data_IF_350616756156
#
_entry.id   IF_350616756156
#
_cell.length_a   1.000
_cell.length_b   1.000
_cell.length_c   1.000
_cell.angle_alpha   90.00
_cell.angle_beta   90.00
_cell.angle_gamma   90.00
#
_symmetry.space_group_name_H-M   'P 1'
#
loop_
_entity.id
_entity.type
_entity.pdbx_description
1 polymer ?
#
# COMPACT_ATOMS: atom_id res chain seq x y z
N UNK A 1 -10.68 8.98 -2.18
CA UNK A 1 -10.54 8.62 -3.28
C UNK A 1 -10.14 7.03 -3.18
N UNK A 2 -10.84 6.38 -4.47
CA UNK A 2 -10.53 4.90 -4.13
C UNK A 2 -9.99 4.39 -5.40
N UNK A 3 -8.34 3.99 -5.57
CA UNK A 3 -8.11 3.34 -7.13
C UNK A 3 -8.13 1.93 -6.83
N UNK A 4 -8.98 1.19 -8.02
CA UNK A 4 -8.99 0.19 -8.03
C UNK A 4 -7.41 -0.34 -9.02
N UNK A 5 -7.08 -1.84 -8.45
CA UNK A 5 -5.56 -2.42 -8.52
C UNK A 5 -5.57 -3.71 -9.13
N UNK A 6 -5.35 -3.94 -10.03
CA UNK A 6 -5.20 -5.23 -10.74
C UNK A 6 -3.46 -5.82 -10.52
N UNK A 7 -3.93 -6.91 -9.97
CA UNK A 7 -2.63 -7.92 -9.73
C UNK A 7 -2.80 -9.05 -10.65
N UNK A 8 -1.42 -8.86 -11.61
CA UNK A 8 -1.27 -10.21 -12.29
C UNK A 8 -0.75 -10.94 -11.14
N UNK A 9 -1.43 -12.00 -10.87
CA UNK A 9 -0.92 -13.45 -10.38
C UNK A 9 0.00 -14.35 -11.17
N UNK A 10 0.59 -14.15 -12.50
CA UNK A 10 1.37 -15.01 -13.47
C UNK A 10 2.65 -14.35 -13.02
N UNK A 11 2.88 -12.67 -12.43
CA UNK A 11 4.05 -12.29 -12.44
C UNK A 11 4.70 -11.89 -11.29
N UNK A 12 3.72 -12.49 -9.90
CA UNK A 12 4.82 -12.92 -8.96
C UNK A 12 3.68 -14.55 -8.11
N UNK A 13 4.56 -15.03 -6.98
CA UNK A 13 3.81 -16.04 -6.20
C UNK A 13 3.14 -14.91 -5.34
N UNK A 14 2.46 -15.67 -4.49
CA UNK A 14 1.73 -15.07 -3.40
C UNK A 14 2.86 -14.60 -2.47
N UNK A 15 1.97 -13.85 -1.31
CA UNK A 15 3.13 -13.40 -0.40
C UNK A 15 2.54 -14.46 0.71
N UNK A 16 3.71 -14.46 1.73
CA UNK A 16 3.46 -16.20 2.82
C UNK A 16 2.43 -15.02 3.49
N UNK A 17 1.48 -15.53 4.88
CA UNK A 17 0.78 -15.41 5.24
C UNK A 17 1.11 -14.61 6.26
N UNK A 18 0.99 -13.27 6.65
CA UNK A 18 0.82 -12.35 7.41
C UNK A 18 -0.14 -12.03 8.62
N UNK A 19 -0.41 -11.16 9.18
CA UNK A 19 -1.14 -10.54 10.03
C UNK A 19 -1.86 -9.46 9.19
N UNK A 20 -2.69 -9.41 9.23
CA UNK A 20 -3.99 -8.23 9.19
C UNK A 20 -3.32 -6.68 9.61
N UNK A 21 -3.09 -5.71 8.88
CA UNK A 21 -2.74 -5.74 7.57
C UNK A 21 -1.57 -6.24 7.42
N UNK A 22 -1.56 -6.80 6.04
CA UNK A 22 0.29 -7.39 5.15
C UNK A 22 1.40 -6.55 5.94
N UNK A 23 1.05 -5.37 5.65
CA UNK A 23 2.05 -4.13 5.69
C UNK A 23 1.53 -3.02 6.05
N UNK A 24 2.25 -2.30 7.18
CA UNK A 24 1.96 -0.91 7.27
C UNK A 24 3.01 -0.08 7.53
N UNK A 25 3.33 1.35 7.42
CA UNK A 25 3.84 2.04 6.94
C UNK A 25 3.71 3.68 7.19
N UNK A 26 4.17 4.70 8.48
CA UNK A 26 4.03 5.74 8.59
C UNK A 26 4.93 6.45 7.74
N UNK A 27 4.90 7.66 7.13
CA UNK A 27 5.48 8.39 6.99
C UNK A 27 5.62 9.78 7.81
N UNK A 28 6.97 10.34 7.97
CA UNK A 28 7.22 11.04 8.68
C UNK A 28 7.15 13.02 8.03
N UNK A 29 7.16 12.83 7.22
CA UNK A 29 6.30 14.45 6.15
C UNK A 29 6.02 13.71 4.93
N UNK A 30 4.41 14.30 4.45
CA UNK A 30 3.96 15.27 5.42
C UNK A 30 3.20 14.71 6.44
N UNK A 31 3.54 15.50 7.71
CA UNK A 31 3.12 14.81 9.11
C UNK A 31 1.66 14.04 8.81
N UNK A 32 1.54 12.82 9.75
CA UNK A 32 0.61 11.51 10.37
C UNK A 32 -0.01 11.13 8.90
N UNK A 33 0.65 10.85 7.91
CA UNK A 33 0.35 10.05 6.78
C UNK A 33 0.56 8.79 6.82
N UNK A 34 0.35 8.06 6.31
CA UNK A 34 0.74 6.51 5.84
C UNK A 34 0.03 5.15 5.31
N UNK A 35 0.39 4.15 4.83
CA UNK A 35 -0.37 3.19 3.82
C UNK A 35 -0.31 1.83 4.78
N UNK A 36 -1.21 1.29 4.45
CA UNK A 36 -1.77 0.11 4.88
C UNK A 36 -2.31 -0.85 3.56
N UNK A 37 -1.61 -2.45 3.56
CA UNK A 37 -1.71 -2.99 2.53
C UNK A 37 -2.19 -4.21 3.35
N UNK A 38 -3.80 -4.03 2.56
CA UNK A 38 -3.92 -5.36 2.72
C UNK A 38 -4.20 -6.40 1.76
N UNK A 39 -4.04 -8.13 2.05
CA UNK A 39 -3.70 -9.14 1.32
C UNK A 39 -5.05 -9.95 1.05
N UNK A 40 -4.90 -10.69 0.24
CA UNK A 40 -6.37 -11.76 0.21
C UNK A 40 -6.02 -13.08 -0.82
N UNK A 41 -5.77 -14.60 -0.41
CA UNK A 41 -4.63 -15.30 -1.17
C UNK A 41 -3.92 -15.18 -1.34
N UNK A 42 -2.60 -13.91 -0.57
CA UNK A 42 -1.15 -13.86 -0.66
C UNK A 42 -1.09 -12.75 -1.91
N UNK A 43 -1.56 -12.22 -2.57
CA UNK A 43 -2.25 -11.10 -3.20
C UNK A 43 -2.47 -9.45 -2.50
N UNK A 44 -2.04 -8.68 -3.43
CA UNK A 44 -2.76 -7.41 -2.94
C UNK A 44 -4.01 -7.17 -3.25
N UNK A 45 -5.10 -6.72 -2.04
CA UNK A 45 -6.84 -6.93 -2.33
C UNK A 45 -6.79 -5.27 -2.59
N UNK A 46 -6.44 -4.61 -1.39
CA UNK A 46 -6.56 -3.17 -0.98
C UNK A 46 -5.28 -2.23 -0.43
N UNK A 47 -4.68 -0.97 -1.15
CA UNK A 47 -4.22 -0.27 -0.68
C UNK A 47 -4.57 1.15 -0.40
N UNK A 48 -4.85 1.03 0.81
CA UNK A 48 -5.04 2.25 1.75
C UNK A 48 -4.02 3.30 2.20
N UNK A 49 -4.09 5.01 1.20
CA UNK A 49 -3.22 5.62 2.13
C UNK A 49 -3.78 6.62 2.33
N UNK A 50 -3.80 7.25 3.51
CA UNK A 50 -4.53 8.09 4.47
C UNK A 50 -3.11 9.36 4.49
N UNK A 51 -3.77 10.37 4.84
CA UNK A 51 -3.14 11.50 5.59
C UNK A 51 -3.94 12.51 6.72
N UNK A 52 -3.40 12.82 7.42
CA UNK A 52 -4.42 13.77 8.33
C UNK A 52 -4.67 15.44 7.76
N UNK A 53 -4.06 15.63 6.56
CA UNK A 53 -4.01 16.00 5.64
C UNK A 53 -5.77 16.96 5.36
N UNK A 54 -5.82 17.86 5.36
CA UNK A 54 -7.37 18.10 4.36
C UNK A 54 -7.44 17.97 2.96
N UNK A 55 -6.01 18.18 2.49
CA UNK A 55 -5.58 18.18 1.09
C UNK A 55 -6.38 16.90 0.50
N UNK A 56 -6.35 16.51 -0.62
CA UNK A 56 -6.42 15.28 -1.35
C UNK A 56 -5.13 14.95 -1.62
N UNK A 57 -4.97 13.54 -1.28
CA UNK A 57 -3.44 12.88 -1.54
C UNK A 57 -3.69 13.06 -3.51
N UNK A 58 -3.21 13.76 -4.35
CA UNK A 58 -2.71 13.88 -5.43
C UNK A 58 -1.36 13.39 -6.13
N UNK A 59 -0.23 13.15 -5.74
CA UNK A 59 0.85 12.58 -6.33
C UNK A 59 1.32 11.66 -5.25
N UNK A 60 1.16 10.80 -6.09
CA UNK A 60 1.97 9.09 -6.02
C UNK A 60 3.73 9.36 -5.90
N UNK A 61 4.35 8.79 -4.56
CA UNK A 61 5.32 8.61 -4.59
C UNK A 61 5.95 7.73 -5.86
N UNK A 62 7.13 7.86 -6.57
CA UNK A 62 7.92 7.13 -7.42
C UNK A 62 8.01 5.75 -7.08
N UNK A 63 7.47 4.67 -7.97
CA UNK A 63 8.12 3.30 -7.31
C UNK A 63 9.37 3.24 -6.92
N UNK A 64 10.11 3.11 -5.65
CA UNK A 64 11.38 2.54 -5.03
C UNK A 64 11.04 1.19 -4.89
N UNK A 65 12.39 0.58 -5.44
CA UNK A 65 12.41 -1.12 -4.94
C UNK A 65 12.94 -1.13 -4.08
N UNK A 66 11.96 -1.13 -2.43
CA UNK A 66 12.77 -1.84 -1.57
C UNK A 66 14.05 -2.60 -1.50
N UNK A 67 15.42 -2.07 -1.03
CA UNK A 67 16.66 -2.37 -0.82
C UNK A 67 16.13 -3.55 -0.23
N UNK A 68 16.94 -4.53 -0.47
CA UNK A 68 16.30 -5.86 0.30
C UNK A 68 17.37 -6.27 1.53
#
# INVERSE_FOLDING_TARGET
MTVDLAVDRAAAPPAPTRGNPAADAWYAVPEDAGVMVFAKDGYLSLLEIYSASSEPITAWPEPRFAER
#
